data_IF_997513446984
#
_entry.id   IF_997513446984
#
_cell.length_a   1.000
_cell.length_b   1.000
_cell.length_c   1.000
_cell.angle_alpha   90.00
_cell.angle_beta   90.00
_cell.angle_gamma   90.00
#
_symmetry.space_group_name_H-M   'P 1'
#
loop_
_entity.id
_entity.type
_entity.pdbx_description
1 polymer ?
#
# COMPACT_ATOMS: atom_id res chain seq x y z
N UNK A 1 -2.71 6.85 5.16
CA UNK A 1 -1.45 7.29 4.34
C UNK A 1 -1.81 8.04 3.39
N UNK A 2 -2.46 7.70 2.37
CA UNK A 2 -2.72 8.78 1.49
C UNK A 2 -3.21 10.28 1.76
N UNK A 3 -4.14 10.32 2.78
CA UNK A 3 -4.33 11.69 2.90
C UNK A 3 -3.28 12.73 3.09
N UNK A 4 -1.92 12.38 3.90
CA UNK A 4 -0.56 13.31 3.98
C UNK A 4 -0.26 13.60 2.26
N UNK A 5 -0.45 12.38 1.53
CA UNK A 5 0.16 12.77 0.31
C UNK A 5 -0.73 13.54 -0.44
N UNK A 6 -1.91 13.69 -0.48
CA UNK A 6 -2.69 14.48 -0.80
C UNK A 6 -2.33 15.64 -0.36
N UNK A 7 -2.68 16.11 0.84
CA UNK A 7 -2.06 17.43 1.00
C UNK A 7 -1.21 17.77 1.34
N UNK A 8 0.27 17.53 1.03
CA UNK A 8 1.64 18.13 0.91
C UNK A 8 1.90 17.56 -1.06
N UNK A 9 1.54 17.45 -1.38
CA UNK A 9 1.27 16.77 -2.74
C UNK A 9 0.49 17.42 -3.86
N UNK A 10 -0.42 17.21 -3.25
CA UNK A 10 -1.39 18.02 -4.05
C UNK A 10 -1.72 16.49 -4.89
N UNK A 11 -1.78 15.13 -4.38
CA UNK A 11 -2.23 14.34 -5.49
C UNK A 11 -3.57 13.79 -5.33
N UNK A 12 -4.34 13.72 -6.41
CA UNK A 12 -5.79 13.42 -5.81
C UNK A 12 -5.59 12.15 -5.24
N UNK A 13 -6.99 11.59 -4.32
CA UNK A 13 -6.64 11.16 -3.53
C UNK A 13 -6.88 9.33 -3.95
N UNK A 14 -7.73 9.18 -5.11
CA UNK A 14 -7.95 8.16 -5.63
C UNK A 14 -6.41 7.63 -6.24
N UNK A 15 -5.69 8.35 -6.65
CA UNK A 15 -4.74 8.41 -6.76
C UNK A 15 -3.35 8.08 -6.29
N UNK A 16 -3.04 8.67 -5.01
CA UNK A 16 -2.42 8.42 -3.89
C UNK A 16 -2.97 6.75 -3.46
N UNK A 17 -4.34 6.30 -3.36
CA UNK A 17 -4.66 4.82 -2.88
C UNK A 17 -4.23 4.10 -3.92
N UNK A 18 -4.31 4.55 -4.77
CA UNK A 18 -3.56 3.25 -5.85
C UNK A 18 -1.76 3.40 -5.84
N UNK A 19 -1.40 4.25 -5.79
CA UNK A 19 0.42 4.67 -5.43
C UNK A 19 0.98 3.44 -3.98
N UNK A 20 -0.40 3.29 -3.50
CA UNK A 20 -0.11 2.89 -2.25
C UNK A 20 -0.61 1.31 -1.76
N UNK A 21 -1.27 1.12 -3.17
CA UNK A 21 -2.21 -0.11 -2.91
C UNK A 21 -1.34 -1.84 -2.01
N UNK A 22 -0.14 -1.67 -3.03
CA UNK A 22 0.43 -2.93 -3.30
C UNK A 22 1.22 -3.21 -2.61
N UNK A 23 2.24 -1.90 -2.02
CA UNK A 23 2.90 -2.32 -0.78
C UNK A 23 2.40 -2.47 1.02
N UNK A 24 0.97 -1.18 0.49
CA UNK A 24 0.15 -1.44 1.86
C UNK A 24 -0.39 -3.25 2.33
N UNK A 25 -1.17 -3.41 1.15
CA UNK A 25 -1.12 -5.17 0.74
C UNK A 25 -0.22 -5.95 1.37
N UNK A 26 0.81 -5.95 0.68
CA UNK A 26 1.79 -6.64 1.01
C UNK A 26 2.18 -6.53 2.49
N UNK A 27 2.27 -5.34 3.15
CA UNK A 27 2.45 -5.36 4.74
C UNK A 27 1.47 -6.16 5.04
N UNK A 28 0.00 -5.90 4.90
CA UNK A 28 -0.85 -6.06 5.39
C UNK A 28 -1.39 -7.85 5.09
N UNK A 29 -1.12 -8.08 4.81
CA UNK A 29 -1.20 -9.80 4.57
C UNK A 29 -0.71 -10.48 5.66
N UNK A 30 0.21 -10.45 6.66
CA UNK A 30 0.39 -10.90 8.05
C UNK A 30 -0.42 -10.71 8.76
N UNK A 31 -1.33 -9.80 8.54
CA UNK A 31 -2.68 -9.21 9.48
C UNK A 31 -4.20 -10.42 9.18
N UNK A 32 -4.47 -11.07 8.36
CA UNK A 32 -5.15 -11.81 7.75
C UNK A 32 -4.62 -12.51 6.55
N UNK A 33 -4.05 -13.52 6.72
CA UNK A 33 -3.58 -13.98 5.52
C UNK A 33 -4.95 -15.20 4.49
N UNK A 34 -5.92 -15.50 5.50
CA UNK A 34 -6.99 -16.59 4.69
C UNK A 34 -7.66 -15.14 3.87
N UNK A 35 -8.08 -14.10 4.46
CA UNK A 35 -8.91 -13.06 3.91
C UNK A 35 -8.48 -12.74 2.49
N UNK A 36 -6.89 -12.42 2.34
CA UNK A 36 -6.43 -12.11 1.31
C UNK A 36 -6.22 -12.85 0.27
N UNK A 37 -6.12 -13.90 0.65
CA UNK A 37 -6.19 -15.26 -0.10
C UNK A 37 -7.67 -15.58 -1.01
N UNK A 38 -8.38 -15.18 0.03
CA UNK A 38 -9.85 -15.46 -0.74
C UNK A 38 -9.99 -14.11 -1.79
N UNK A 39 -9.71 -13.15 -1.25
CA UNK A 39 -9.60 -11.63 -2.48
C UNK A 39 -8.73 -12.22 -3.42
N UNK A 40 -7.42 -12.85 -3.65
CA UNK A 40 -6.80 -13.42 -4.57
C UNK A 40 -7.66 -14.61 -5.85
N UNK A 41 -8.01 -15.44 -4.86
CA UNK A 41 -9.06 -16.76 -5.68
C UNK A 41 -10.31 -15.51 -6.39
N UNK A 42 -11.32 -14.87 -5.25
CA UNK A 42 -12.02 -14.25 -6.10
C UNK A 42 -11.90 -13.31 -7.20
N UNK A 43 -10.89 -13.05 -7.24
CA UNK A 43 -10.32 -11.94 -8.54
C UNK A 43 -9.62 -12.77 -9.98
N UNK A 44 -9.59 -14.18 -9.29
CA UNK A 44 -9.19 -14.92 -10.43
C UNK A 44 -7.64 -15.29 -10.82
N UNK A 45 -6.79 -14.77 -9.54
CA UNK A 45 -5.42 -14.26 -9.73
C UNK A 45 -5.07 -15.45 -8.82
N UNK A 46 -5.83 -16.03 -8.01
CA UNK A 46 -5.04 -17.75 -7.37
C UNK A 46 -5.77 -18.59 -7.81
N UNK A 47 -5.44 -19.90 -7.21
CA UNK A 47 -6.41 -21.29 -7.93
C UNK A 47 -6.82 -21.58 -6.60
N UNK A 48 -7.80 -22.49 -6.48
CA UNK A 48 -8.97 -22.67 -4.81
C UNK A 48 -7.77 -23.93 -4.46
N UNK A 49 -6.57 -24.61 -5.24
CA UNK A 49 -5.29 -25.44 -4.55
C UNK A 49 -4.38 -24.91 -4.10
N UNK A 50 -4.32 -23.54 -4.39
CA UNK A 50 -2.89 -22.77 -3.64
C UNK A 50 -3.31 -22.54 -2.41
N UNK A 51 -1.96 -22.88 -1.60
CA UNK A 51 -2.01 -22.54 -0.50
C UNK A 51 -2.30 -21.06 -0.29
N UNK A 52 -2.42 -20.63 0.69
CA UNK A 52 -2.68 -18.72 1.28
C UNK A 52 -1.75 -18.12 0.90
N UNK A 53 -0.62 -18.50 1.32
CA UNK A 53 0.57 -17.98 0.86
C UNK A 53 0.99 -17.55 -0.70
N UNK A 54 0.77 -18.99 -1.66
CA UNK A 54 1.00 -18.76 -2.81
C UNK A 54 -0.22 -17.78 -3.16
N UNK A 55 -1.31 -18.00 -2.71
CA UNK A 55 -2.20 -16.70 -2.91
C UNK A 55 -2.27 -15.28 -2.93
N UNK A 56 -1.34 -15.71 -1.62
CA UNK A 56 -1.45 -14.06 -1.82
C UNK A 56 0.06 -13.14 -2.05
N UNK A 57 0.82 -14.38 -2.58
CA UNK A 57 2.20 -13.89 -3.22
C UNK A 57 1.32 -13.74 -4.89
N UNK A 58 0.46 -13.83 -5.25
CA UNK A 58 -0.32 -13.70 -6.69
C UNK A 58 -1.15 -12.53 -6.69
N UNK A 59 -1.55 -12.05 -5.66
CA UNK A 59 -2.74 -11.04 -5.34
C UNK A 59 -1.83 -9.89 -5.17
N UNK A 60 -0.49 -9.85 -4.67
CA UNK A 60 0.59 -8.66 -4.18
C UNK A 60 1.01 -8.59 -6.03
N UNK A 61 1.38 -9.80 -6.94
CA UNK A 61 2.31 -9.90 -8.01
C UNK A 61 1.17 -8.85 -9.11
N UNK A 62 0.11 -9.35 -9.04
CA UNK A 62 -1.48 -8.87 -9.45
C UNK A 62 -1.81 -7.43 -9.34
N UNK A 63 -1.56 -7.20 -8.00
CA UNK A 63 -1.60 -5.61 -7.92
C UNK A 63 -0.73 -4.80 -8.59
N UNK A 64 0.83 -4.92 -8.40
CA UNK A 64 1.84 -4.28 -9.24
C UNK A 64 1.78 -4.05 -10.64
N UNK A 65 1.35 -5.26 -11.29
CA UNK A 65 0.89 -5.71 -12.61
C UNK A 65 -0.15 -4.72 -13.39
N UNK A 66 -1.58 -4.86 -12.52
CA UNK A 66 -2.45 -3.79 -12.45
C UNK A 66 -2.08 -1.89 -12.47
N UNK A 67 -1.16 -1.45 -11.57
CA UNK A 67 -0.96 -0.56 -11.42
C UNK A 67 0.18 0.06 -12.65
N UNK A 68 0.96 -1.15 -12.95
CA UNK A 68 2.00 -1.04 -14.25
C UNK A 68 0.52 -0.74 -15.36
N UNK A 69 -0.33 -1.77 -15.72
CA UNK A 69 -1.33 -1.65 -17.33
C UNK A 69 -1.53 -0.61 -16.75
N UNK A 70 -2.04 0.50 -15.56
CA UNK A 70 -2.59 1.33 -15.50
C UNK A 70 -2.02 3.03 -15.51
N UNK A 71 -0.98 2.23 -15.95
CA UNK A 71 0.23 3.30 -16.05
C UNK A 71 0.37 4.11 -14.47
N UNK A 72 0.09 3.89 -13.57
CA UNK A 72 0.12 4.75 -12.20
C UNK A 72 1.68 4.77 -11.42
N UNK A 73 1.79 6.18 -11.86
CA UNK A 73 2.93 6.67 -11.46
C UNK A 73 3.34 6.08 -9.88
N UNK A 74 4.51 6.88 -9.59
CA UNK A 74 5.31 6.68 -8.00
C UNK A 74 4.85 8.73 -8.26
N UNK A 75 5.20 8.67 -6.76
CA UNK A 75 5.11 10.73 -6.14
C UNK A 75 6.51 10.81 -7.00
N UNK A 76 7.42 10.06 -7.19
CA UNK A 76 8.78 10.41 -7.33
C UNK A 76 8.76 10.72 -9.13
N UNK A 77 8.03 10.03 -10.35
CA UNK A 77 7.76 10.32 -11.22
C UNK A 77 6.88 11.62 -11.34
N UNK A 78 6.13 11.42 -10.61
CA UNK A 78 5.34 13.29 -10.54
C UNK A 78 6.25 14.19 -9.72
N UNK A 79 7.31 13.86 -9.97
CA UNK A 79 8.36 15.10 -9.11
C UNK A 79 8.08 15.34 -8.19
N UNK A 80 7.84 14.77 -7.27
CA UNK A 80 7.50 15.27 -5.87
C UNK A 80 8.92 14.35 -5.05
N UNK A 81 9.84 15.26 -4.43
CA UNK A 81 10.70 14.77 -3.39
C UNK A 81 9.96 14.91 -2.09
N UNK A 82 10.72 13.83 -1.28
CA UNK A 82 10.44 14.17 -0.17
C UNK A 82 11.80 13.15 1.05
N UNK A 83 12.01 13.72 1.96
CA UNK A 83 13.26 13.80 2.61
C UNK A 83 12.41 12.62 3.79
N UNK A 84 13.25 12.75 4.79
CA UNK A 84 13.27 11.93 6.31
C UNK A 84 12.29 12.29 7.05
N UNK A 85 12.62 13.75 7.02
CA UNK A 85 11.37 14.10 7.95
C UNK A 85 10.43 14.45 7.92
N UNK A 86 10.09 14.74 5.77
CA UNK A 86 8.43 14.76 5.30
C UNK A 86 7.86 13.10 5.71
N UNK A 87 8.66 12.10 5.52
CA UNK A 87 8.20 10.83 5.60
C UNK A 87 7.72 10.46 7.65
N UNK A 88 8.45 11.71 8.58
CA UNK A 88 8.37 11.24 9.61
C UNK A 88 7.23 11.79 10.20
N UNK A 89 6.66 13.18 9.17
CA UNK A 89 5.70 14.18 10.14
C UNK A 89 4.18 13.14 9.34
N UNK A 90 4.62 12.75 8.04
CA UNK A 90 3.47 12.53 7.25
C UNK A 90 3.31 10.83 7.98
N UNK A 91 3.83 10.44 8.31
CA UNK A 91 3.39 8.98 9.24
C UNK A 91 3.02 9.68 10.77
N UNK A 92 3.28 10.45 11.19
CA UNK A 92 2.72 10.90 12.28
C UNK A 92 0.93 11.32 11.94
N UNK A 93 1.00 12.05 11.10
CA UNK A 93 -0.39 12.86 10.19
C UNK A 93 -1.20 11.06 9.88
N UNK A 94 -0.77 10.17 9.33
CA UNK A 94 -1.38 9.14 9.41
C UNK A 94 -1.54 8.24 10.33
N UNK A 95 -0.86 8.43 11.24
CA UNK A 95 -1.34 7.43 12.80
C UNK A 95 -2.46 8.39 13.02
N UNK A 96 -2.79 9.97 13.46
CA UNK A 96 -3.52 10.42 13.55
C UNK A 96 -4.73 10.82 13.19
N UNK A 97 -4.60 10.31 12.28
CA UNK A 97 -5.94 10.07 11.32
C UNK A 97 -6.92 8.93 11.78
N UNK A 98 -6.65 7.85 12.88
CA UNK A 98 -7.39 6.90 13.20
C UNK A 98 -7.71 5.85 12.37
N UNK A 99 -7.22 5.78 10.68
CA UNK A 99 -7.19 5.33 10.21
C UNK A 99 -6.92 3.65 9.70
N UNK A 100 -4.96 3.91 10.65
CA UNK A 100 -4.00 2.55 10.85
C UNK A 100 -4.29 1.64 11.72
N UNK A 101 -5.33 1.93 12.66
CA UNK A 101 -6.47 1.18 13.53
C UNK A 101 -6.93 0.19 13.47
N UNK A 102 -7.57 0.37 11.73
CA UNK A 102 -8.07 -0.76 11.35
C UNK A 102 -7.88 -1.64 9.95
N UNK A 103 -6.61 -1.79 9.96
CA UNK A 103 -5.62 -2.24 9.16
C UNK A 103 -5.62 -3.95 10.08
N UNK A 104 -5.66 -4.56 8.78
CA UNK A 104 -5.25 -5.98 9.94
C UNK A 104 -4.17 -6.33 10.28
N UNK A 105 -3.30 -5.45 10.23
CA UNK A 105 -2.09 -5.58 10.49
C UNK A 105 -1.95 -3.78 10.84
N UNK A 106 -1.53 -3.52 12.13
CA UNK A 106 -1.81 -2.37 12.71
C UNK A 106 -0.45 -1.72 12.86
N UNK A 107 0.28 -0.98 11.73
CA UNK A 107 1.87 -0.45 11.55
C UNK A 107 1.87 0.30 12.91
N UNK A 108 3.15 0.04 12.87
CA UNK A 108 4.20 1.18 13.63
C UNK A 108 4.47 2.39 13.32
N UNK A 109 4.94 3.94 13.89
CA UNK A 109 5.21 4.81 13.30
C UNK A 109 6.28 4.62 12.18
N UNK A 110 7.55 3.41 12.35
CA UNK A 110 9.06 3.36 12.19
C UNK A 110 8.41 2.52 10.65
N UNK A 111 7.10 1.59 10.29
CA UNK A 111 6.87 0.92 9.42
C UNK A 111 5.86 1.97 8.30
N UNK A 112 5.53 3.04 8.97
CA UNK A 112 4.42 3.20 7.92
C UNK A 112 5.85 4.48 7.53
N UNK A 113 7.17 4.95 8.14
CA UNK A 113 7.87 5.55 7.40
C UNK A 113 8.80 4.78 6.33
N UNK A 114 8.89 3.66 6.51
CA UNK A 114 9.32 2.08 5.70
C UNK A 114 8.69 2.01 4.68
N UNK A 115 7.13 2.28 4.81
CA UNK A 115 5.99 1.96 3.78
C UNK A 115 6.23 3.40 2.81
N UNK A 116 6.64 4.27 2.93
CA UNK A 116 6.39 5.67 2.28
C UNK A 116 7.90 5.42 1.61
N UNK A 117 9.04 5.16 2.12
CA UNK A 117 10.63 5.18 1.23
C UNK A 117 10.00 4.51 0.45
N UNK A 118 9.72 3.43 0.50
CA UNK A 118 9.39 2.12 -0.79
C UNK A 118 8.63 2.81 -1.76
N UNK A 119 7.51 3.14 -1.37
CA UNK A 119 6.43 3.73 -2.43
C UNK A 119 7.18 4.75 -3.30
N UNK A 120 8.10 5.42 -2.40
CA UNK A 120 8.66 6.83 -3.23
C UNK A 120 9.89 6.20 -4.12
N UNK A 121 10.56 5.40 -3.96
CA UNK A 121 11.46 4.58 -4.26
C UNK A 121 12.97 5.27 -4.29
#
# INVERSE_FOLDING_TARGET
MSRPIGAHFHVAHGLSNAMLLPKVTEFSIEGNQERYATCARAMKWAKEKDSHEVACSKLVENLYLLNDDLKVPSPKSLGHSADKDMFRLMASQALASGSPQNNPRVPTKNQIIHLYEEVWG
#
